data_IF_518998487848
#
_entry.id   IF_518998487848
#
_cell.length_a   1.000
_cell.length_b   1.000
_cell.length_c   1.000
_cell.angle_alpha   90.00
_cell.angle_beta   90.00
_cell.angle_gamma   90.00
#
_symmetry.space_group_name_H-M   'P 1'
#
loop_
_entity.id
_entity.type
_entity.pdbx_description
1 polymer ?
#
# COMPACT_ATOMS: atom_id res chain seq x y z
N UNK A 1 -18.08 23.96 -2.53
CA UNK A 1 -16.45 24.16 -3.20
C UNK A 1 -15.43 22.61 -2.43
N UNK A 2 -15.34 22.33 -3.48
CA UNK A 2 -14.26 21.25 -3.40
C UNK A 2 -14.86 19.55 -3.69
N UNK A 3 -14.32 20.23 -5.34
CA UNK A 3 -14.20 18.86 -6.44
C UNK A 3 -12.87 18.44 -6.48
N UNK A 4 -11.80 19.21 -5.41
CA UNK A 4 -10.39 18.26 -5.51
C UNK A 4 -10.02 17.28 -4.70
N UNK A 5 -10.87 17.08 -4.09
CA UNK A 5 -10.18 16.08 -2.86
C UNK A 5 -10.57 14.36 -3.06
N UNK A 6 -11.21 14.29 -4.34
CA UNK A 6 -11.14 13.09 -4.95
C UNK A 6 -10.74 12.41 -5.73
N UNK A 7 -10.27 13.65 -6.71
CA UNK A 7 -9.04 12.98 -7.50
C UNK A 7 -7.54 12.45 -7.29
N UNK A 8 -6.96 12.79 -6.03
CA UNK A 8 -6.23 12.25 -5.34
C UNK A 8 -6.45 11.08 -4.34
N UNK A 9 -7.63 10.93 -4.66
CA UNK A 9 -7.85 9.46 -4.15
C UNK A 9 -8.05 8.44 -4.36
N UNK A 10 -8.18 8.33 -6.00
CA UNK A 10 -7.99 7.22 -7.37
C UNK A 10 -6.54 6.98 -7.68
N UNK A 11 -5.58 8.07 -7.54
CA UNK A 11 -4.36 7.91 -7.54
C UNK A 11 -3.77 6.85 -6.73
N UNK A 12 -3.79 7.22 -5.24
CA UNK A 12 -3.37 6.65 -4.11
C UNK A 12 -4.24 5.14 -4.70
N UNK A 13 -5.10 5.25 -4.53
CA UNK A 13 -5.44 3.41 -4.66
C UNK A 13 -4.78 2.51 -6.14
N UNK A 14 -4.74 3.25 -7.71
CA UNK A 14 -3.91 2.78 -7.69
C UNK A 14 -2.67 2.53 -8.04
N UNK A 15 -1.75 3.50 -7.39
CA UNK A 15 -0.59 2.81 -6.54
C UNK A 15 -0.35 1.51 -5.14
N UNK A 16 -1.51 1.20 -4.59
CA UNK A 16 -1.54 0.49 -3.84
C UNK A 16 -2.02 -0.63 -4.95
N UNK A 17 -2.50 -0.64 -5.99
CA UNK A 17 -2.94 -2.34 -6.39
C UNK A 17 -1.47 -2.26 -7.79
N UNK A 18 -0.86 -1.17 -7.91
CA UNK A 18 0.59 -1.51 -8.35
C UNK A 18 1.71 -2.11 -7.34
N UNK A 19 1.36 -1.50 -6.10
CA UNK A 19 2.45 -1.77 -4.90
C UNK A 19 1.68 -3.21 -4.84
N UNK A 20 0.90 -3.69 -4.49
CA UNK A 20 0.80 -5.26 -4.23
C UNK A 20 1.40 -6.11 -5.31
N UNK A 21 1.04 -5.73 -6.31
CA UNK A 21 1.38 -6.43 -7.66
C UNK A 21 2.69 -6.89 -7.83
N UNK A 22 3.79 -5.40 -7.83
CA UNK A 22 5.09 -5.41 -7.52
C UNK A 22 5.26 -6.74 -6.32
N UNK A 23 5.08 -5.97 -5.15
CA UNK A 23 5.41 -7.30 -4.22
C UNK A 23 5.38 -8.42 -4.24
N UNK A 24 4.30 -9.17 -4.70
CA UNK A 24 4.03 -10.41 -5.41
C UNK A 24 5.59 -10.80 -6.26
N UNK A 25 5.41 -10.43 -7.34
CA UNK A 25 6.91 -10.10 -7.94
C UNK A 25 7.88 -10.52 -7.28
N UNK A 26 7.90 -9.67 -6.74
CA UNK A 26 9.72 -9.79 -5.87
C UNK A 26 9.66 -10.54 -4.58
N UNK A 27 8.29 -11.19 -4.15
CA UNK A 27 8.43 -12.46 -3.84
C UNK A 27 8.92 -13.57 -4.49
N UNK A 28 7.98 -13.67 -5.65
CA UNK A 28 8.15 -14.67 -6.24
C UNK A 28 9.49 -14.97 -7.04
N UNK A 29 10.18 -13.39 -7.21
CA UNK A 29 11.37 -13.95 -8.02
C UNK A 29 12.34 -13.81 -6.72
N UNK A 30 12.33 -13.44 -5.90
CA UNK A 30 13.10 -13.86 -4.47
C UNK A 30 13.10 -14.95 -3.92
N UNK A 31 11.98 -16.36 -4.14
CA UNK A 31 11.46 -17.19 -3.83
C UNK A 31 12.56 -18.25 -4.78
N UNK A 32 12.07 -18.19 -5.99
CA UNK A 32 12.99 -18.92 -7.14
C UNK A 32 14.59 -18.39 -6.90
N UNK A 33 14.71 -17.66 -6.55
CA UNK A 33 16.38 -17.18 -6.59
C UNK A 33 17.09 -17.58 -5.29
N UNK A 34 16.40 -17.68 -4.39
CA UNK A 34 16.61 -18.27 -2.95
C UNK A 34 16.85 -19.83 -3.58
N UNK A 35 15.67 -20.60 -3.88
CA UNK A 35 15.36 -22.28 -3.99
C UNK A 35 16.14 -22.45 -4.89
N UNK A 36 17.11 -21.69 -6.43
CA UNK A 36 17.61 -22.07 -6.91
C UNK A 36 19.56 -21.84 -6.74
N UNK A 37 19.71 -21.33 -5.24
CA UNK A 37 21.22 -20.69 -5.32
C UNK A 37 21.80 -19.91 -6.20
N UNK A 38 21.28 -19.27 -7.87
CA UNK A 38 21.65 -19.04 -8.53
C UNK A 38 22.47 -17.63 -8.02
N UNK A 39 21.72 -16.91 -6.98
CA UNK A 39 21.79 -15.43 -6.32
C UNK A 39 21.47 -15.40 -4.90
N UNK A 40 21.96 -15.84 -4.16
CA UNK A 40 21.54 -15.38 -2.34
C UNK A 40 21.29 -13.88 -2.52
N UNK A 41 22.52 -13.43 -2.82
CA UNK A 41 21.82 -11.50 -2.24
C UNK A 41 21.11 -10.90 -2.94
N UNK A 42 20.87 -11.15 -4.27
CA UNK A 42 19.61 -10.68 -5.13
C UNK A 42 18.24 -11.41 -4.05
N UNK A 43 18.17 -12.55 -3.49
CA UNK A 43 17.22 -12.73 -3.28
C UNK A 43 16.65 -12.42 -2.02
N UNK A 44 17.83 -12.01 -1.13
CA UNK A 44 17.54 -11.25 -0.03
C UNK A 44 17.09 -9.67 -0.29
N UNK A 45 17.47 -9.26 -1.16
CA UNK A 45 17.70 -7.75 -1.20
C UNK A 45 16.20 -7.97 -1.84
N UNK A 46 15.61 -8.86 -2.61
CA UNK A 46 14.25 -8.72 -2.78
C UNK A 46 13.34 -8.75 -1.88
N UNK A 47 13.52 -10.45 -0.96
CA UNK A 47 12.61 -10.15 0.14
C UNK A 47 12.94 -8.85 1.38
N UNK A 48 14.07 -8.30 1.42
CA UNK A 48 13.89 -7.28 2.39
C UNK A 48 13.53 -5.76 1.47
N UNK A 49 13.07 -5.76 0.05
CA UNK A 49 12.25 -4.64 -0.69
C UNK A 49 10.82 -5.31 -0.42
N UNK A 50 10.10 -6.18 -0.57
CA UNK A 50 8.87 -7.46 -0.41
C UNK A 50 8.65 -6.91 1.21
N UNK A 51 9.65 -7.20 2.82
CA UNK A 51 9.22 -6.49 3.67
C UNK A 51 9.00 -4.78 4.02
N UNK A 52 9.59 -3.89 3.36
CA UNK A 52 9.42 -2.58 3.34
C UNK A 52 7.93 -2.45 3.10
N UNK A 53 7.57 -3.34 1.74
CA UNK A 53 6.81 -2.65 1.22
C UNK A 53 5.22 -3.81 1.39
N UNK A 54 4.92 -4.37 2.73
CA UNK A 54 4.03 -4.93 3.55
C UNK A 54 3.87 -4.17 3.75
N UNK A 55 4.62 -3.05 4.45
CA UNK A 55 4.43 -1.74 5.87
C UNK A 55 3.37 -0.94 5.28
N UNK A 56 3.39 -0.70 3.53
CA UNK A 56 2.86 0.77 3.28
C UNK A 56 1.21 0.43 3.20
N UNK A 57 0.62 -0.72 2.96
CA UNK A 57 -0.56 -1.17 3.45
C UNK A 57 -0.60 -0.76 4.78
N UNK A 58 -0.22 -1.16 5.88
CA UNK A 58 -1.00 -0.59 7.63
C UNK A 58 -1.25 0.59 7.25
N UNK A 59 0.50 1.11 6.40
CA UNK A 59 0.38 2.98 6.86
C UNK A 59 -0.87 3.40 5.86
N UNK A 60 -1.00 3.32 4.91
CA UNK A 60 -2.51 3.85 4.18
C UNK A 60 -3.53 3.51 5.15
N UNK A 61 -3.63 2.21 5.62
CA UNK A 61 -5.12 2.02 6.12
C UNK A 61 -5.30 2.95 7.24
N UNK A 62 -4.45 3.05 8.20
CA UNK A 62 -4.24 4.17 8.94
C UNK A 62 -4.62 5.07 8.60
N UNK A 63 -4.22 6.13 7.93
CA UNK A 63 -4.19 6.80 6.80
C UNK A 63 -5.80 7.36 6.51
N UNK A 64 -6.35 6.45 6.06
CA UNK A 64 -8.11 6.53 5.50
C UNK A 64 -9.02 6.23 6.95
N UNK A 65 -8.29 5.58 7.77
CA UNK A 65 -9.02 5.23 8.99
C UNK A 65 -9.47 7.12 9.70
N UNK A 66 -8.10 7.66 9.87
CA UNK A 66 -7.96 8.96 9.89
C UNK A 66 -8.80 9.92 9.20
N UNK A 67 -8.45 9.74 8.11
CA UNK A 67 -9.95 10.74 6.88
C UNK A 67 -10.79 10.58 7.30
N UNK A 68 -11.22 9.12 7.30
CA UNK A 68 -13.08 8.82 7.47
C UNK A 68 -13.48 9.04 8.44
N UNK A 69 -12.58 8.98 9.81
CA UNK A 69 -13.32 9.58 10.88
C UNK A 69 -13.52 10.89 11.21
N UNK A 70 -13.05 11.78 10.61
CA UNK A 70 -12.93 13.00 10.51
C UNK A 70 -14.31 13.90 9.21
N UNK A 71 -15.07 12.65 8.96
CA UNK A 71 -15.91 12.73 7.48
C UNK A 71 -17.20 12.35 8.52
N UNK A 72 -16.72 11.57 9.25
CA UNK A 72 -18.46 10.89 9.96
C UNK A 72 -19.08 11.43 11.03
N UNK A 73 -17.76 12.64 11.51
CA UNK A 73 -17.86 13.75 12.19
C UNK A 73 -19.11 14.77 12.49
N UNK A 74 -18.85 14.97 10.75
CA UNK A 74 -19.07 16.30 10.26
C UNK A 74 -20.93 15.57 9.84
N UNK A 75 -21.12 14.94 9.95
CA UNK A 75 -22.75 14.94 9.19
C UNK A 75 -23.28 14.16 10.32
N UNK A 76 -23.20 14.11 11.61
CA UNK A 76 -23.87 13.98 12.68
C UNK A 76 -24.22 15.36 13.43
N UNK A 77 -23.32 16.02 13.31
CA UNK A 77 -23.30 17.64 13.72
C UNK A 77 -24.75 18.31 13.20
N UNK A 78 -24.85 18.00 11.70
CA UNK A 78 -25.47 18.83 10.98
C UNK A 78 -27.07 18.03 10.86
N UNK A 79 -27.26 17.15 11.34
CA UNK A 79 -28.70 16.57 11.83
C UNK A 79 -29.42 16.87 13.16
N UNK A 80 -28.34 17.45 14.01
CA UNK A 80 -29.35 17.82 15.34
C UNK A 80 -29.46 19.19 15.61
#
# INVERSE_FOLDING_TARGET
MGRHGLFFKKRYEVLYTLNDFLLGIWYLLGSICLYFEISKEWGILLFMLGSIQILIRPSIRIIHRFHVKKHYIKEYDSKQ
#
